data_IF_855634580246
#
_entry.id   IF_855634580246
#
_cell.length_a   1.000
_cell.length_b   1.000
_cell.length_c   1.000
_cell.angle_alpha   90.00
_cell.angle_beta   90.00
_cell.angle_gamma   90.00
#
_symmetry.space_group_name_H-M   'P 1'
#
loop_
_entity.id
_entity.type
_entity.pdbx_description
1 polymer ?
#
# COMPACT_ATOMS: atom_id res chain seq x y z
N UNK A 1 -27.11 -62.42 16.74
CA UNK A 1 -25.83 -61.24 16.66
C UNK A 1 -25.77 -61.37 15.26
N UNK A 2 -26.20 -60.43 14.75
CA UNK A 2 -25.83 -60.46 13.50
C UNK A 2 -24.14 -59.65 13.14
N UNK A 3 -23.31 -60.61 13.02
CA UNK A 3 -21.52 -60.08 12.66
C UNK A 3 -22.04 -58.88 11.60
N UNK A 4 -21.33 -57.44 12.42
CA UNK A 4 -21.16 -56.57 11.37
C UNK A 4 -20.16 -56.72 10.03
N UNK A 5 -20.62 -57.17 9.24
CA UNK A 5 -19.62 -57.53 8.27
C UNK A 5 -18.00 -56.37 8.24
N UNK A 6 -17.39 -56.62 7.28
CA UNK A 6 -15.87 -55.82 6.83
C UNK A 6 -16.49 -54.46 6.27
N UNK A 7 -16.18 -53.73 7.92
CA UNK A 7 -16.51 -52.15 7.39
C UNK A 7 -15.42 -51.41 6.69
N UNK A 8 -14.30 -51.95 6.41
CA UNK A 8 -13.48 -50.98 5.23
C UNK A 8 -12.66 -52.08 5.23
N UNK A 9 -12.22 -52.58 3.51
CA UNK A 9 -11.43 -52.74 2.60
C UNK A 9 -10.61 -51.94 1.99
N UNK A 10 -9.20 -51.73 2.34
CA UNK A 10 -8.21 -50.72 1.36
C UNK A 10 -7.85 -52.21 0.39
N UNK A 11 -7.97 -51.84 -0.90
CA UNK A 11 -7.27 -52.59 -2.31
C UNK A 11 -6.62 -51.56 -2.79
N UNK A 12 -4.87 -52.00 -2.95
CA UNK A 12 -3.95 -51.00 -3.54
C UNK A 12 -3.58 -51.93 -4.92
N UNK A 13 -4.02 -51.02 -5.81
CA UNK A 13 -3.52 -51.25 -7.40
C UNK A 13 -2.96 -50.39 -8.14
N UNK A 14 -1.92 -50.88 -8.75
CA UNK A 14 -0.88 -49.98 -9.39
C UNK A 14 -1.07 -49.75 -11.15
N UNK A 15 -1.93 -48.72 -11.44
CA UNK A 15 -2.17 -48.68 -12.81
C UNK A 15 -1.01 -48.09 -13.72
N UNK A 16 -0.11 -48.51 -13.88
CA UNK A 16 1.07 -47.49 -14.65
C UNK A 16 0.80 -47.45 -16.10
N UNK A 17 -0.03 -46.31 -16.75
CA UNK A 17 -0.39 -45.92 -18.37
C UNK A 17 0.94 -45.14 -18.93
N UNK A 18 1.51 -45.62 -19.95
CA UNK A 18 2.50 -44.88 -20.76
C UNK A 18 2.18 -44.00 -21.27
N UNK A 19 0.89 -43.04 -21.23
CA UNK A 19 0.23 -42.00 -22.07
C UNK A 19 0.16 -40.92 -21.44
N UNK A 20 0.67 -40.59 -20.15
CA UNK A 20 0.16 -39.73 -19.16
C UNK A 20 1.07 -38.14 -19.10
N UNK A 21 1.61 -37.83 -20.19
CA UNK A 21 2.30 -36.65 -20.16
C UNK A 21 1.89 -35.33 -20.37
N UNK A 22 0.68 -34.79 -20.57
CA UNK A 22 0.31 -33.63 -20.04
C UNK A 22 -0.69 -33.64 -18.74
N UNK A 23 -0.23 -32.50 -18.52
CA UNK A 23 -0.98 -32.00 -17.32
C UNK A 23 -2.40 -31.98 -17.05
N UNK A 24 -3.34 -31.65 -18.36
CA UNK A 24 -4.99 -31.90 -18.30
C UNK A 24 -5.74 -33.12 -18.24
N UNK A 25 -4.50 -33.82 -18.80
CA UNK A 25 -4.95 -35.43 -18.84
C UNK A 25 -5.40 -35.97 -17.88
N UNK A 26 -4.20 -35.64 -16.69
CA UNK A 26 -4.21 -36.42 -15.27
C UNK A 26 -5.49 -35.49 -14.70
N UNK A 27 -5.25 -34.67 -14.65
CA UNK A 27 -6.74 -34.15 -13.67
C UNK A 27 -8.02 -34.69 -14.05
N UNK A 28 -8.30 -34.82 -15.57
CA UNK A 28 -9.68 -35.25 -16.04
C UNK A 28 -9.11 -37.17 -15.77
N UNK A 29 -8.61 -37.79 -15.79
CA UNK A 29 -8.62 -38.55 -15.64
C UNK A 29 -8.36 -39.41 -14.06
N UNK A 30 -8.40 -38.45 -13.13
CA UNK A 30 -8.63 -38.22 -11.66
C UNK A 30 -9.74 -38.00 -11.33
N UNK A 31 -10.57 -37.47 -11.92
CA UNK A 31 -11.88 -36.89 -11.94
C UNK A 31 -12.94 -38.37 -12.67
N UNK A 32 -12.40 -38.51 -13.48
CA UNK A 32 -13.34 -39.79 -14.25
C UNK A 32 -12.85 -41.10 -13.21
N UNK A 33 -12.20 -40.98 -12.85
CA UNK A 33 -11.97 -42.48 -11.53
C UNK A 33 -12.73 -42.20 -10.21
N UNK A 34 -12.70 -40.83 -9.67
CA UNK A 34 -13.63 -40.76 -8.60
C UNK A 34 -14.87 -40.70 -8.85
N UNK A 35 -15.13 -39.95 -10.28
CA UNK A 35 -16.81 -40.35 -10.66
C UNK A 35 -17.07 -41.87 -10.86
N UNK A 36 -16.45 -42.59 -11.54
CA UNK A 36 -16.74 -43.78 -11.54
C UNK A 36 -17.01 -45.31 -10.44
N UNK A 37 -16.12 -44.37 -9.42
CA UNK A 37 -15.39 -45.46 -7.96
C UNK A 37 -16.60 -44.78 -7.44
N UNK A 38 -17.33 -43.58 -7.44
CA UNK A 38 -18.32 -43.06 -6.30
C UNK A 38 -19.72 -43.96 -7.18
N UNK A 39 -20.18 -43.92 -9.20
CA UNK A 39 -20.92 -44.67 -9.11
C UNK A 39 -21.07 -46.17 -9.00
N UNK A 40 -19.92 -47.01 -8.54
CA UNK A 40 -19.44 -48.83 -8.36
C UNK A 40 -19.97 -48.65 -7.01
N UNK A 41 -19.31 -48.00 -6.01
CA UNK A 41 -19.42 -47.89 -4.23
C UNK A 41 -19.68 -46.40 -3.96
N UNK A 42 -21.18 -46.34 -4.10
CA UNK A 42 -21.70 -44.73 -3.05
C UNK A 42 -20.73 -44.81 -1.85
N UNK A 43 -19.64 -43.52 -1.40
CA UNK A 43 -18.99 -43.09 -0.44
C UNK A 43 -17.80 -43.73 -0.49
N UNK A 44 -17.22 -44.22 -1.69
CA UNK A 44 -15.44 -44.51 -1.93
C UNK A 44 -14.89 -44.01 -2.73
N UNK A 45 -13.76 -43.73 -2.38
CA UNK A 45 -12.97 -42.44 -2.98
C UNK A 45 -11.65 -43.15 -3.50
N UNK A 46 -11.09 -43.30 -4.66
CA UNK A 46 -9.40 -43.65 -5.20
C UNK A 46 -9.00 -42.68 -4.52
N UNK A 47 -7.59 -43.39 -4.07
CA UNK A 47 -6.32 -42.60 -3.29
C UNK A 47 -5.16 -43.03 -4.25
N UNK A 48 -4.57 -41.93 -4.54
CA UNK A 48 -3.23 -42.50 -4.58
C UNK A 48 -2.23 -41.01 -4.08
N UNK A 49 -0.74 -41.32 -3.78
CA UNK A 49 0.06 -40.10 -3.65
C UNK A 49 -0.05 -39.43 -5.08
N UNK A 50 0.14 -39.54 -5.83
CA UNK A 50 0.08 -38.50 -7.55
C UNK A 50 -0.81 -37.94 -7.56
N UNK A 51 -2.05 -37.75 -7.22
CA UNK A 51 -3.34 -37.81 -7.27
C UNK A 51 -3.64 -35.98 -6.55
N UNK A 52 -2.53 -35.58 -5.67
CA UNK A 52 -2.43 -34.36 -4.89
C UNK A 52 -1.77 -33.47 -5.94
N UNK A 53 -0.54 -33.89 -6.50
CA UNK A 53 -0.03 -33.24 -7.31
C UNK A 53 -1.10 -32.52 -8.78
N UNK A 54 -1.35 -33.73 -9.33
CA UNK A 54 -3.03 -33.55 -9.99
C UNK A 54 -3.96 -32.63 -9.90
N UNK A 55 -4.45 -32.88 -8.72
CA UNK A 55 -5.81 -32.06 -7.67
C UNK A 55 -4.61 -30.64 -7.90
N UNK A 56 -3.64 -30.31 -7.62
CA UNK A 56 -2.99 -28.86 -7.98
C UNK A 56 -2.75 -28.57 -8.99
N UNK A 57 -2.85 -29.11 -9.92
CA UNK A 57 -2.70 -28.29 -11.20
C UNK A 57 -3.56 -28.52 -12.26
N UNK A 58 -4.49 -29.00 -11.83
CA UNK A 58 -6.24 -28.77 -12.03
C UNK A 58 -6.64 -27.76 -11.97
N UNK A 59 -6.55 -27.17 -10.94
CA UNK A 59 -7.33 -26.32 -9.83
C UNK A 59 -6.71 -24.81 -10.15
N UNK A 60 -5.16 -25.10 -10.40
CA UNK A 60 -4.43 -23.85 -10.53
C UNK A 60 -4.83 -22.39 -11.24
N UNK A 61 -5.32 -22.92 -11.99
CA UNK A 61 -5.52 -21.70 -13.57
C UNK A 61 -6.60 -20.89 -12.63
N UNK A 62 -7.21 -21.65 -12.48
CA UNK A 62 -8.96 -20.83 -11.49
C UNK A 62 -8.79 -20.35 -10.59
N UNK A 63 -7.55 -20.51 -9.23
CA UNK A 63 -7.58 -20.36 -8.48
C UNK A 63 -6.56 -18.69 -8.57
N UNK A 64 -5.44 -19.39 -9.67
CA UNK A 64 -4.68 -17.99 -9.69
C UNK A 64 -5.53 -16.87 -9.98
N UNK A 65 -6.66 -16.70 -11.21
CA UNK A 65 -7.15 -15.66 -11.26
C UNK A 65 -7.76 -15.12 -10.37
N UNK A 66 -8.35 -15.57 -10.03
CA UNK A 66 -9.31 -15.95 -8.54
C UNK A 66 -8.13 -14.58 -7.36
N UNK A 67 -7.17 -15.16 -7.47
CA UNK A 67 -6.26 -14.52 -6.15
C UNK A 67 -5.88 -13.66 -6.60
N UNK A 68 -5.26 -13.32 -7.95
CA UNK A 68 -5.01 -12.18 -8.48
C UNK A 68 -5.65 -11.32 -8.33
N UNK A 69 -7.40 -11.41 -8.66
CA UNK A 69 -8.90 -10.53 -8.87
C UNK A 69 -8.59 -10.05 -7.16
N UNK A 70 -8.59 -10.89 -6.20
CA UNK A 70 -9.11 -10.23 -4.79
C UNK A 70 -7.86 -9.61 -4.33
N UNK A 71 -6.66 -9.88 -4.40
CA UNK A 71 -5.61 -9.37 -3.93
C UNK A 71 -5.71 -7.77 -5.18
N UNK A 72 -5.70 -8.11 -6.55
CA UNK A 72 -5.90 -6.33 -7.14
C UNK A 72 -7.00 -5.48 -6.44
N UNK A 73 -8.67 -6.41 -6.02
CA UNK A 73 -9.29 -5.34 -5.16
C UNK A 73 -8.94 -5.17 -4.00
N UNK A 74 -8.42 -5.65 -3.06
CA UNK A 74 -7.81 -5.20 -1.69
C UNK A 74 -6.84 -4.47 -1.45
N UNK A 75 -5.86 -4.40 -2.83
CA UNK A 75 -4.79 -3.52 -3.02
C UNK A 75 -5.56 -2.38 -3.82
N UNK A 76 -7.05 -2.21 -4.26
CA UNK A 76 -7.62 -1.12 -4.95
C UNK A 76 -7.92 -0.12 -3.15
N UNK A 77 -8.79 -1.17 -2.56
CA UNK A 77 -9.46 -0.26 -1.60
C UNK A 77 -8.08 -0.06 -0.44
N UNK A 78 -7.00 -0.43 -0.21
CA UNK A 78 -5.56 -0.18 0.68
C UNK A 78 -5.60 1.40 -0.12
N UNK A 79 -5.64 1.10 -1.62
CA UNK A 79 -4.68 2.57 -2.49
C UNK A 79 -5.62 3.71 -1.72
N UNK A 80 -6.93 3.26 -1.75
CA UNK A 80 -7.92 4.40 -2.24
C UNK A 80 -8.05 4.68 -0.37
N UNK A 81 -7.78 4.07 0.37
CA UNK A 81 -7.86 4.32 2.14
C UNK A 81 -6.64 5.29 2.36
N UNK A 82 -5.49 4.61 1.68
CA UNK A 82 -4.12 5.62 1.77
C UNK A 82 -4.14 7.27 0.89
N UNK A 83 -4.72 6.87 -0.32
CA UNK A 83 -4.59 8.31 -0.70
C UNK A 83 -6.42 8.76 -0.87
N UNK A 84 -6.82 9.51 -0.33
CA UNK A 84 -7.90 10.59 0.06
C UNK A 84 -8.06 11.03 -1.50
N UNK A 85 -7.01 11.41 -2.00
CA UNK A 85 -7.00 12.00 -3.56
C UNK A 85 -7.54 11.32 -4.65
N UNK A 86 -8.64 10.87 -5.07
CA UNK A 86 -8.94 9.61 -6.22
C UNK A 86 -8.29 9.76 -7.37
N UNK A 87 -8.32 11.46 -8.23
CA UNK A 87 -7.27 11.50 -9.02
C UNK A 87 -5.76 10.84 -9.32
N UNK A 88 -5.03 10.90 -7.74
CA UNK A 88 -3.66 10.42 -8.07
C UNK A 88 -3.84 9.40 -7.59
N UNK A 89 -4.84 8.33 -6.69
CA UNK A 89 -4.87 7.18 -7.16
C UNK A 89 -5.42 6.67 -7.93
N UNK A 90 -5.72 6.76 -8.96
CA UNK A 90 -6.29 6.36 -10.14
C UNK A 90 -4.83 6.06 -11.19
N UNK A 91 -4.22 6.94 -10.92
CA UNK A 91 -2.80 6.53 -11.55
C UNK A 91 -2.18 6.03 -10.87
N UNK A 92 -2.06 5.91 -9.67
CA UNK A 92 -1.24 4.29 -8.86
C UNK A 92 -1.88 3.42 -9.16
N UNK A 93 -2.68 2.82 -9.38
CA UNK A 93 -3.71 1.63 -9.56
C UNK A 93 -3.34 1.27 -11.03
N UNK A 94 -3.33 1.83 -11.78
CA UNK A 94 -2.75 2.39 -13.30
C UNK A 94 -1.27 1.26 -13.18
N UNK A 95 -0.66 2.33 -12.67
CA UNK A 95 1.04 2.20 -12.40
C UNK A 95 1.20 0.62 -12.19
N UNK A 96 0.65 -0.01 -10.70
CA UNK A 96 0.70 -1.14 -10.46
C UNK A 96 -0.22 -2.14 -11.04
N UNK A 97 -1.40 -2.08 -12.13
CA UNK A 97 -2.00 -2.91 -13.10
C UNK A 97 -0.38 -3.09 -14.18
N UNK A 98 -0.15 -2.00 -14.70
CA UNK A 98 0.91 -2.03 -15.37
C UNK A 98 2.19 -3.10 -14.70
N UNK A 99 2.99 -3.19 -14.23
CA UNK A 99 3.86 -3.59 -13.27
C UNK A 99 3.39 -5.08 -13.16
N UNK A 100 2.36 -5.67 -12.83
CA UNK A 100 1.84 -6.99 -12.79
C UNK A 100 1.24 -7.74 -14.29
N UNK A 101 1.34 -6.54 -15.22
CA UNK A 101 1.02 -7.48 -16.61
C UNK A 101 2.38 -7.54 -17.16
N UNK A 102 3.59 -6.29 -16.85
CA UNK A 102 4.50 -6.28 -17.29
C UNK A 102 5.64 -7.81 -16.74
N UNK A 103 4.93 -7.97 -15.42
CA UNK A 103 5.77 -9.21 -14.49
C UNK A 103 5.46 -10.46 -15.01
N UNK A 104 3.98 -10.36 -15.37
CA UNK A 104 3.51 -11.63 -15.69
C UNK A 104 3.98 -11.83 -17.78
N UNK A 105 4.06 -11.06 -18.35
CA UNK A 105 4.19 -10.88 -19.41
C UNK A 105 6.38 -11.43 -19.86
N UNK A 106 7.03 -10.90 -18.72
CA UNK A 106 8.33 -11.66 -19.11
C UNK A 106 8.14 -12.90 -18.47
N UNK A 107 7.65 -13.21 -17.73
CA UNK A 107 7.36 -14.43 -17.02
C UNK A 107 7.01 -15.33 -18.15
N UNK A 108 6.29 -15.22 -19.18
CA UNK A 108 6.17 -16.06 -20.10
C UNK A 108 7.37 -16.14 -20.99
N UNK A 109 8.13 -15.14 -21.12
CA UNK A 109 9.67 -15.04 -21.81
C UNK A 109 10.59 -15.80 -21.60
N UNK A 110 10.75 -16.13 -19.87
CA UNK A 110 11.33 -16.54 -19.00
C UNK A 110 11.14 -18.32 -18.73
N UNK A 111 9.98 -18.47 -19.35
CA UNK A 111 10.08 -20.26 -19.35
C UNK A 111 9.68 -20.06 -18.20
N UNK A 112 9.12 -19.40 -16.95
CA UNK A 112 8.80 -20.12 -15.88
C UNK A 112 7.50 -20.67 -15.63
N UNK A 113 7.36 -22.06 -15.10
CA UNK A 113 6.22 -22.34 -14.91
C UNK A 113 5.58 -21.67 -13.73
N UNK A 114 4.01 -21.45 -14.29
CA UNK A 114 3.35 -21.06 -12.99
C UNK A 114 2.65 -21.80 -11.91
N UNK A 115 3.09 -22.39 -10.98
CA UNK A 115 2.46 -23.40 -10.25
C UNK A 115 2.34 -22.27 -8.47
N UNK A 116 1.59 -22.69 -7.74
CA UNK A 116 0.69 -22.54 -6.80
C UNK A 116 1.70 -21.84 -5.45
N UNK A 117 3.35 -22.35 -5.56
CA UNK A 117 4.21 -21.68 -4.68
C UNK A 117 4.89 -20.58 -5.79
N UNK A 118 4.79 -20.95 -7.06
CA UNK A 118 5.61 -19.42 -7.70
C UNK A 118 4.60 -18.41 -7.34
N UNK A 119 3.18 -18.56 -7.80
CA UNK A 119 2.18 -17.40 -7.33
C UNK A 119 2.02 -16.93 -6.03
N UNK A 120 2.20 -17.38 -5.25
CA UNK A 120 2.61 -17.39 -3.52
C UNK A 120 3.58 -15.99 -3.30
N UNK A 121 4.90 -16.32 -4.49
CA UNK A 121 5.84 -15.71 -4.50
C UNK A 121 5.95 -14.20 -5.47
N UNK A 122 4.67 -14.45 -6.33
CA UNK A 122 4.48 -13.45 -7.11
C UNK A 122 3.62 -12.26 -6.47
N UNK A 123 2.43 -12.62 -5.41
CA UNK A 123 2.07 -11.72 -4.61
C UNK A 123 2.57 -11.23 -3.58
N UNK A 124 3.57 -12.13 -3.20
CA UNK A 124 4.38 -11.16 -1.86
C UNK A 124 5.20 -9.92 -2.61
N UNK A 125 5.79 -10.57 -4.24
CA UNK A 125 6.48 -9.63 -4.74
C UNK A 125 5.55 -8.03 -5.23
N UNK A 126 4.52 -8.44 -5.44
CA UNK A 126 3.49 -7.54 -6.18
C UNK A 126 2.64 -6.08 -4.61
N UNK A 127 2.83 -7.13 -3.54
CA UNK A 127 2.85 -6.63 -2.53
C UNK A 127 3.08 -5.30 -1.83
N UNK A 128 4.63 -5.60 -2.40
CA UNK A 128 5.84 -4.72 -1.88
C UNK A 128 6.34 -3.71 -2.96
N UNK A 129 5.59 -3.93 -4.20
CA UNK A 129 6.21 -2.66 -5.52
C UNK A 129 4.55 -1.53 -5.28
N UNK A 130 3.45 -2.17 -4.84
CA UNK A 130 2.49 -1.45 -4.44
C UNK A 130 3.04 -0.54 -2.81
N UNK A 131 3.45 -1.15 -1.96
CA UNK A 131 4.07 -0.30 -1.20
C UNK A 131 4.95 0.53 -1.58
N UNK A 132 5.84 0.48 -2.25
CA UNK A 132 6.64 1.50 -2.92
C UNK A 132 6.32 2.17 -3.77
N UNK A 133 4.90 2.07 -4.34
CA UNK A 133 4.16 3.49 -5.33
C UNK A 133 3.41 3.85 -4.56
N UNK A 134 2.49 3.42 -2.61
CA UNK A 134 1.96 3.75 -2.23
C UNK A 134 3.06 5.06 -1.58
N UNK A 135 3.74 4.95 -1.08
CA UNK A 135 5.03 5.76 0.04
C UNK A 135 5.22 7.27 -0.97
N UNK A 136 5.53 6.77 -2.32
CA UNK A 136 5.95 8.29 -3.09
C UNK A 136 4.19 8.49 -3.50
N UNK A 137 3.20 8.16 -3.84
CA UNK A 137 1.82 8.98 -3.91
C UNK A 137 2.14 9.88 -2.18
N UNK A 138 1.93 9.02 -1.39
CA UNK A 138 1.66 10.03 -0.12
C UNK A 138 2.46 10.71 -0.29
N UNK A 139 3.78 10.81 -0.55
CA UNK A 139 5.04 12.17 -0.16
C UNK A 139 4.45 12.85 -1.22
N UNK A 140 3.47 12.66 -2.80
CA UNK A 140 3.51 13.48 -3.52
C UNK A 140 2.39 14.05 -3.39
N UNK A 141 1.19 13.59 -2.14
CA UNK A 141 0.06 14.19 -1.58
C UNK A 141 0.62 15.16 -0.50
N UNK A 142 1.69 15.02 -0.31
CA UNK A 142 1.84 15.73 0.77
C UNK A 142 2.63 17.29 0.82
N UNK A 143 3.29 16.96 -0.13
CA UNK A 143 4.30 18.31 -0.95
C UNK A 143 3.19 19.23 -1.22
N UNK A 144 3.61 20.57 -1.18
CA UNK A 144 3.21 21.38 -1.90
C UNK A 144 3.62 22.21 -3.17
N UNK A 145 3.41 23.26 -4.03
CA UNK A 145 3.46 23.91 -5.22
C UNK A 145 2.99 22.75 -6.23
N UNK A 146 4.34 23.42 -7.40
CA UNK A 146 3.75 22.77 -8.89
C UNK A 146 3.82 21.17 -9.03
N UNK A 147 3.18 20.46 -9.71
CA UNK A 147 3.03 18.95 -9.98
C UNK A 147 4.54 18.23 -10.02
N UNK A 148 5.28 19.30 -10.82
CA UNK A 148 6.85 19.13 -11.20
C UNK A 148 7.70 18.86 -9.85
N UNK A 149 7.52 20.14 -9.20
CA UNK A 149 8.29 20.60 -7.39
C UNK A 149 7.72 19.11 -6.86
N UNK A 150 6.30 19.05 -6.42
CA UNK A 150 5.89 17.49 -6.06
C UNK A 150 6.63 16.46 -6.15
N UNK A 151 6.91 16.11 -7.41
CA UNK A 151 7.12 15.07 -7.18
C UNK A 151 9.19 14.81 -7.34
N UNK A 152 9.50 15.90 -7.26
CA UNK A 152 10.90 16.03 -7.41
C UNK A 152 10.79 16.28 -5.72
N UNK A 153 10.17 17.15 -4.89
CA UNK A 153 10.30 17.02 -3.61
C UNK A 153 10.08 15.19 -2.73
N UNK A 154 9.02 14.72 -3.50
CA UNK A 154 8.59 13.35 -2.86
C UNK A 154 9.91 12.56 -3.30
N UNK A 155 10.43 12.24 -4.56
CA UNK A 155 11.48 11.43 -4.65
C UNK A 155 13.11 11.75 -3.79
N UNK A 156 12.94 12.80 -3.66
CA UNK A 156 13.96 13.56 -2.60
C UNK A 156 14.03 13.05 -1.58
N UNK A 157 12.56 13.12 -0.59
CA UNK A 157 12.55 12.54 0.96
C UNK A 157 12.23 11.15 1.04
N UNK A 158 12.18 10.56 -0.44
CA UNK A 158 11.67 9.00 -0.02
C UNK A 158 12.24 7.78 -1.11
N UNK A 159 12.95 8.39 -2.11
CA UNK A 159 13.28 7.90 -3.11
C UNK A 159 14.70 7.11 -2.24
N UNK A 160 15.84 7.75 -1.78
CA UNK A 160 16.92 7.05 -0.78
C UNK A 160 16.33 5.90 0.43
N UNK A 161 15.23 5.94 0.33
CA UNK A 161 14.31 4.99 1.91
C UNK A 161 14.04 3.30 0.73
N UNK A 162 13.60 3.80 -0.76
CA UNK A 162 13.08 3.01 -1.56
C UNK A 162 13.86 2.48 -2.39
N UNK A 163 14.74 3.23 -2.94
CA UNK A 163 15.98 2.45 -3.48
C UNK A 163 16.52 1.66 -2.81
N UNK A 164 16.71 2.43 -1.54
CA UNK A 164 17.55 0.95 -0.48
C UNK A 164 17.20 0.08 -0.04
N UNK A 165 15.93 -0.16 -0.48
CA UNK A 165 14.95 -1.20 0.20
C UNK A 165 14.76 -2.26 -0.85
N UNK A 166 14.74 -1.52 -2.32
CA UNK A 166 15.02 -2.46 -3.53
C UNK A 166 16.18 -3.53 -4.13
N UNK A 167 17.46 -2.32 -3.56
CA UNK A 167 18.92 -3.02 -3.50
C UNK A 167 18.94 -3.93 -2.23
N UNK A 168 18.70 -3.82 -1.24
CA UNK A 168 18.80 -4.82 -0.44
C UNK A 168 17.60 -6.56 -0.62
N UNK A 169 16.42 -5.78 -1.23
CA UNK A 169 15.72 -7.08 -1.72
C UNK A 169 16.64 -7.69 -2.89
N UNK A 170 17.27 -7.40 -3.99
CA UNK A 170 18.31 -7.61 -4.66
C UNK A 170 19.06 -8.44 -4.50
N UNK A 171 19.96 -7.93 -3.68
CA UNK A 171 20.93 -8.48 -2.84
C UNK A 171 20.59 -9.98 -2.55
N UNK A 172 19.46 -9.84 -1.28
CA UNK A 172 18.72 -11.18 -1.03
C UNK A 172 18.81 -11.94 -1.82
N UNK A 173 17.76 -11.70 -3.07
CA UNK A 173 17.30 -12.84 -4.28
C UNK A 173 18.26 -13.31 -4.85
N UNK A 174 19.68 -12.30 -5.00
CA UNK A 174 21.23 -12.95 -5.64
C UNK A 174 21.51 -13.94 -5.01
N UNK A 175 21.85 -13.92 -3.44
CA UNK A 175 21.31 -14.91 -2.74
C UNK A 175 20.79 -15.98 -2.78
N UNK A 176 20.02 -16.38 -2.83
CA UNK A 176 18.68 -17.23 -3.07
C UNK A 176 19.47 -18.14 -4.63
N UNK A 177 19.60 -17.39 -5.28
CA UNK A 177 20.47 -17.79 -6.84
C UNK A 177 20.92 -18.70 -7.02
N UNK A 178 21.94 -18.94 -5.71
CA UNK A 178 23.21 -19.43 -5.65
C UNK A 178 22.63 -21.41 -5.36
N UNK A 179 21.49 -21.47 -5.05
CA UNK A 179 20.59 -22.52 -4.82
C UNK A 179 20.17 -23.65 -6.15
N UNK A 180 20.80 -25.23 -5.65
CA UNK A 180 20.39 -25.82 -6.87
C UNK A 180 18.88 -26.47 -6.91
N UNK A 181 18.06 -25.90 -5.61
CA UNK A 181 16.94 -26.23 -5.54
C UNK A 181 15.88 -26.17 -7.00
N UNK A 182 15.37 -26.55 -7.69
CA UNK A 182 14.10 -26.26 -8.37
C UNK A 182 13.13 -24.62 -7.99
N UNK A 183 12.86 -25.16 -6.70
CA UNK A 183 11.72 -24.16 -6.11
C UNK A 183 12.87 -22.31 -5.72
N UNK A 184 14.12 -23.10 -5.56
CA UNK A 184 14.03 -21.63 -5.31
C UNK A 184 14.96 -20.97 -6.57
N UNK A 185 15.51 -22.12 -7.91
CA UNK A 185 16.02 -21.24 -9.10
C UNK A 185 14.19 -20.42 -9.36
N UNK A 186 12.83 -20.74 -9.39
CA UNK A 186 12.16 -20.50 -9.71
C UNK A 186 11.53 -19.13 -8.93
N UNK A 187 12.11 -19.22 -7.73
CA UNK A 187 11.79 -18.14 -6.85
C UNK A 187 13.00 -16.73 -7.11
N UNK A 188 13.99 -17.19 -7.33
CA UNK A 188 15.17 -16.40 -7.97
C UNK A 188 14.93 -15.39 -9.31
N UNK A 189 14.08 -16.30 -10.18
CA UNK A 189 13.57 -15.88 -11.48
C UNK A 189 12.49 -14.77 -11.01
N UNK A 190 11.67 -15.25 -10.67
CA UNK A 190 10.16 -14.61 -10.04
C UNK A 190 10.63 -12.95 -9.20
N UNK A 191 11.27 -13.14 -8.06
CA UNK A 191 11.49 -11.94 -7.21
C UNK A 191 12.15 -10.92 -8.02
N UNK A 192 13.53 -12.14 -8.88
CA UNK A 192 14.33 -10.76 -9.63
C UNK A 192 13.53 -10.08 -10.55
N UNK A 193 12.67 -10.50 -11.48
CA UNK A 193 11.74 -9.99 -12.14
C UNK A 193 10.68 -9.09 -11.67
N UNK A 194 9.79 -9.50 -10.40
CA UNK A 194 9.12 -8.18 -9.73
C UNK A 194 10.07 -6.78 -8.90
N UNK A 195 11.01 -7.18 -8.67
CA UNK A 195 11.74 -6.20 -8.06
C UNK A 195 12.11 -5.31 -8.88
N UNK A 196 13.29 -6.16 -9.99
CA UNK A 196 13.43 -5.10 -11.38
C UNK A 196 12.48 -4.26 -12.00
N UNK A 197 11.48 -5.01 -12.12
CA UNK A 197 10.05 -4.43 -13.44
C UNK A 197 9.26 -3.63 -12.50
N UNK A 198 8.47 -3.74 -11.19
CA UNK A 198 7.69 -2.90 -10.02
C UNK A 198 8.94 -2.13 -9.55
N UNK A 199 9.76 -2.68 -9.30
CA UNK A 199 11.11 -1.30 -8.30
C UNK A 199 10.59 0.41 -9.26
N UNK A 200 10.95 -0.51 -10.51
CA UNK A 200 11.54 0.55 -11.76
C UNK A 200 10.13 1.26 -11.51
N UNK A 201 8.61 0.52 -11.74
CA UNK A 201 7.38 0.91 -12.20
C UNK A 201 7.55 2.23 -10.67
N UNK A 202 7.29 2.19 -9.82
CA UNK A 202 7.40 2.36 -8.43
C UNK A 202 8.06 3.65 -8.29
N UNK A 203 9.88 3.56 -8.74
CA UNK A 203 10.05 4.90 -8.47
C UNK A 203 10.34 5.92 -9.92
N UNK A 204 10.36 4.89 -10.60
CA UNK A 204 10.30 6.05 -12.14
C UNK A 204 9.10 6.64 -12.66
N UNK A 205 8.44 5.81 -13.23
CA UNK A 205 7.35 5.36 -13.97
C UNK A 205 6.61 6.08 -13.09
N UNK A 206 5.92 6.16 -12.10
CA UNK A 206 5.19 6.58 -10.81
C UNK A 206 5.23 7.84 -10.49
N UNK A 207 6.09 8.51 -10.26
CA UNK A 207 6.84 9.73 -10.13
C UNK A 207 6.65 10.65 -11.75
N UNK A 208 7.12 10.01 -12.77
CA UNK A 208 6.92 10.84 -14.16
C UNK A 208 5.28 11.10 -14.23
N UNK A 209 4.30 9.80 -14.43
CA UNK A 209 2.95 10.33 -14.58
C UNK A 209 2.80 11.24 -13.72
N UNK A 210 2.46 11.07 -12.81
CA UNK A 210 2.38 12.27 -11.52
C UNK A 210 2.47 13.71 -11.50
N UNK A 211 3.98 14.25 -12.12
CA UNK A 211 4.24 15.02 -12.39
C UNK A 211 3.69 15.62 -13.60
N UNK A 212 2.78 14.79 -14.23
CA UNK A 212 2.38 15.30 -15.50
C UNK A 212 0.93 15.90 -15.24
N UNK A 213 0.41 14.39 -14.74
CA UNK A 213 -0.66 14.35 -14.53
C UNK A 213 -1.65 14.45 -13.03
N UNK A 214 -0.68 14.68 -11.90
CA UNK A 214 -1.02 14.72 -10.66
C UNK A 214 -1.80 15.69 -10.07
N UNK A 215 -2.06 17.03 -11.49
CA UNK A 215 -2.45 18.17 -10.97
C UNK A 215 -2.06 19.18 -9.56
N UNK A 216 -1.93 20.35 -10.33
CA UNK A 216 -1.76 21.63 -9.37
C UNK A 216 -2.22 21.25 -7.87
N UNK A 217 -1.53 21.81 -6.76
CA UNK A 217 -2.07 22.39 -5.54
C UNK A 217 -2.46 23.68 -5.47
N UNK A 218 -1.87 24.55 -5.86
CA UNK A 218 -1.83 26.04 -6.38
C UNK A 218 -3.39 26.29 -6.28
N UNK A 219 -4.31 25.48 -7.71
CA UNK A 219 -5.72 25.90 -7.83
C UNK A 219 -6.23 25.98 -6.60
N UNK A 220 -6.17 24.88 -5.82
CA UNK A 220 -7.15 24.76 -4.89
C UNK A 220 -6.29 26.02 -3.64
N UNK A 221 -5.63 25.68 -3.28
CA UNK A 221 -5.14 27.09 -2.05
C UNK A 221 -5.42 28.38 -2.54
N UNK A 222 -5.31 28.65 -4.01
CA UNK A 222 -5.74 29.94 -4.32
C UNK A 222 -7.10 30.09 -4.24
N UNK A 223 -7.77 29.07 -4.38
CA UNK A 223 -9.45 29.26 -4.62
C UNK A 223 -9.77 29.13 -2.94
N UNK A 224 -9.11 28.12 -1.80
CA UNK A 224 -9.75 28.63 -0.74
C UNK A 224 -9.28 29.73 -0.19
N UNK A 225 -8.34 30.35 -0.18
CA UNK A 225 -8.02 32.04 0.35
C UNK A 225 -8.59 32.85 -0.62
N UNK A 226 -8.96 33.03 -1.72
CA UNK A 226 -9.90 33.25 -2.42
C UNK A 226 -11.75 33.46 -1.98
N UNK A 227 -12.04 32.01 -1.33
CA UNK A 227 -13.01 32.24 -0.88
C UNK A 227 -12.79 32.50 0.80
N UNK A 228 -11.63 32.62 1.37
CA UNK A 228 -11.89 33.40 2.34
C UNK A 228 -11.58 34.66 3.01
N UNK A 229 -11.50 34.90 1.20
CA UNK A 229 -10.99 37.02 1.42
C UNK A 229 -12.84 37.12 0.67
N UNK A 230 -13.39 36.36 0.15
CA UNK A 230 -14.82 36.74 -0.42
C UNK A 230 -15.37 36.45 0.87
N UNK A 231 -15.40 35.60 1.82
CA UNK A 231 -15.80 35.63 3.08
C UNK A 231 -15.70 36.79 4.02
N UNK A 232 -14.55 36.81 3.76
CA UNK A 232 -13.96 38.46 4.96
C UNK A 232 -14.01 39.86 4.24
N UNK A 233 -14.27 39.61 3.08
CA UNK A 233 -14.61 41.14 2.65
C UNK A 233 -16.13 41.62 2.75
N UNK A 234 -17.20 40.29 3.09
CA UNK A 234 -18.41 40.89 3.31
C UNK A 234 -18.98 41.50 4.42
N UNK A 235 -17.79 40.69 5.58
CA UNK A 235 -17.57 40.75 7.18
C UNK A 235 -17.35 42.64 6.88
N UNK A 236 -16.18 43.18 6.51
CA UNK A 236 -15.79 44.12 6.39
C UNK A 236 -16.18 45.20 6.30
N UNK A 237 -17.23 45.36 4.35
CA UNK A 237 -18.01 46.12 4.47
C UNK A 237 -19.39 46.14 5.48
N UNK A 238 -19.91 45.38 5.91
CA UNK A 238 -21.10 45.52 7.11
C UNK A 238 -20.33 46.90 8.17
N UNK A 239 -19.15 45.86 8.43
CA UNK A 239 -18.36 46.19 9.66
C UNK A 239 -17.37 48.07 9.69
N UNK A 240 -17.42 48.42 8.14
CA UNK A 240 -17.18 50.04 8.26
C UNK A 240 -18.34 51.10 7.94
N UNK A 241 -19.64 50.01 7.59
CA UNK A 241 -20.60 50.96 7.14
C UNK A 241 -21.51 51.52 8.77
N UNK A 242 -21.09 50.35 9.89
CA UNK A 242 -21.66 50.77 11.24
C UNK A 242 -19.95 51.73 12.06
N UNK A 243 -18.93 51.17 11.85
CA UNK A 243 -17.49 52.57 11.83
C UNK A 243 -18.54 53.59 11.81
N UNK A 244 -18.71 54.34 10.73
CA UNK A 244 -18.69 55.00 10.41
C UNK A 244 -19.84 55.85 10.76
N UNK A 245 -21.11 55.29 11.13
CA UNK A 245 -22.16 55.46 11.40
C UNK A 245 -22.02 56.06 13.03
N UNK A 246 -20.79 55.25 13.74
CA UNK A 246 -20.63 55.40 14.80
C UNK A 246 -20.03 56.81 15.68
N UNK A 247 -19.14 57.13 14.33
CA UNK A 247 -17.80 58.08 14.01
C UNK A 247 -18.81 59.27 14.27
N UNK A 248 -19.47 59.33 13.54
CA UNK A 248 -20.73 60.34 13.27
C UNK A 248 -21.49 60.77 14.46
N UNK A 249 -21.36 60.05 15.67
CA UNK A 249 -22.17 59.92 17.21
C UNK A 249 -21.50 59.94 18.04
N UNK A 250 -20.23 60.64 17.91
CA UNK A 250 -19.29 60.23 18.88
C UNK A 250 -18.79 62.06 19.06
N UNK A 251 -18.66 62.64 18.79
CA UNK A 251 -18.42 64.35 18.33
C UNK A 251 -18.58 65.12 19.75
N UNK A 252 -18.23 65.05 20.95
CA UNK A 252 -18.04 65.75 22.13
C UNK A 252 -16.59 65.89 22.82
N UNK A 253 -15.94 66.82 22.48
CA UNK A 253 -14.93 67.04 23.60
C UNK A 253 -13.26 66.93 24.09
N UNK A 254 -12.13 67.86 23.80
CA UNK A 254 -11.13 67.51 24.75
C UNK A 254 -9.89 67.08 24.23
N UNK A 255 -9.16 68.34 23.86
CA UNK A 255 -7.73 68.29 23.54
C UNK A 255 -6.95 68.80 24.55
N UNK A 256 -5.83 69.04 25.19
CA UNK A 256 -4.41 68.34 24.62
C UNK A 256 -3.19 67.87 25.19
N UNK A 257 -2.47 67.50 24.75
CA UNK A 257 -0.61 67.34 25.15
C UNK A 257 -0.36 65.83 25.81
N UNK A 258 0.77 65.43 25.65
CA UNK A 258 2.04 65.82 25.74
C UNK A 258 3.18 64.87 25.08
N UNK A 259 4.38 65.05 24.40
CA UNK A 259 5.29 64.32 23.70
C UNK A 259 6.17 63.09 24.17
N UNK A 260 6.69 62.23 23.65
CA UNK A 260 7.71 61.53 23.69
C UNK A 260 7.63 59.86 24.57
N UNK A 261 7.96 59.11 24.06
CA UNK A 261 9.16 57.98 24.27
C UNK A 261 9.07 56.96 23.61
N UNK A 262 10.29 57.07 22.72
CA UNK A 262 10.71 55.97 21.86
C UNK A 262 12.06 55.46 22.93
N UNK A 263 11.29 54.25 23.92
CA UNK A 263 12.37 53.56 24.35
C UNK A 263 11.70 52.52 25.48
N UNK A 264 10.56 51.40 24.72
CA UNK A 264 9.80 50.32 25.44
C UNK A 264 9.75 49.21 24.65
N UNK A 265 10.96 48.34 24.08
CA UNK A 265 10.41 47.37 23.24
C UNK A 265 12.14 46.52 22.86
N UNK A 266 12.45 46.60 24.04
CA UNK A 266 13.81 45.67 24.62
C UNK A 266 13.58 44.59 26.08
N UNK A 267 12.55 44.68 26.70
CA UNK A 267 12.22 44.67 28.29
C UNK A 267 10.89 43.55 28.18
N UNK A 268 10.19 44.12 26.96
CA UNK A 268 9.12 42.84 26.93
C UNK A 268 9.21 41.55 26.13
N UNK A 269 10.26 41.57 25.32
CA UNK A 269 11.06 40.25 24.73
C UNK A 269 11.81 39.06 25.59
N UNK A 270 12.60 39.37 26.29
CA UNK A 270 12.78 38.28 27.38
C UNK A 270 11.91 37.63 28.42
N UNK A 271 10.42 38.86 28.88
CA UNK A 271 9.48 37.60 29.87
C UNK A 271 8.89 37.12 29.47
N UNK A 272 8.43 37.11 27.83
CA UNK A 272 8.19 36.54 26.62
C UNK A 272 8.97 34.96 26.58
N UNK A 273 10.27 35.05 26.64
CA UNK A 273 10.75 33.67 26.86
C UNK A 273 10.38 33.27 27.37
N UNK A 274 10.63 33.89 28.80
CA UNK A 274 10.56 33.26 30.05
C UNK A 274 9.48 32.44 30.31
N UNK A 275 8.71 32.89 30.13
CA UNK A 275 6.83 32.40 29.92
C UNK A 275 6.68 30.74 29.63
N UNK A 276 7.12 31.25 28.07
CA UNK A 276 6.96 29.88 27.03
C UNK A 276 7.79 28.87 27.38
N UNK A 277 9.33 28.79 28.34
CA UNK A 277 9.99 28.17 28.79
C UNK A 277 9.39 27.34 29.88
N UNK A 278 8.53 28.04 30.93
CA UNK A 278 8.16 27.75 32.17
C UNK A 278 6.77 27.10 32.34
N UNK A 279 5.93 27.04 30.90
CA UNK A 279 4.84 26.30 30.13
C UNK A 279 5.61 24.99 29.62
N UNK A 280 6.52 24.95 28.80
CA UNK A 280 7.10 23.80 28.58
C UNK A 280 7.67 22.82 29.57
N UNK A 281 7.91 23.51 30.77
CA UNK A 281 8.67 22.55 31.55
C UNK A 281 7.62 21.98 32.68
N UNK A 282 5.95 22.53 32.46
CA UNK A 282 5.08 22.27 33.53
C UNK A 282 4.12 21.03 33.17
N UNK A 283 4.69 20.58 31.74
CA UNK A 283 3.67 19.62 30.95
C UNK A 283 4.75 18.56 31.08
N UNK A 284 5.93 18.44 31.49
CA UNK A 284 6.89 16.98 32.06
C UNK A 284 7.06 17.09 33.62
N UNK A 285 5.78 16.40 34.13
CA UNK A 285 5.57 16.30 35.45
C UNK A 285 5.88 14.78 35.78
N UNK A 286 6.05 13.66 36.63
CA UNK A 286 6.52 12.47 36.74
C UNK A 286 5.38 11.86 37.64
N UNK A 287 4.51 10.70 36.99
CA UNK A 287 4.38 9.46 37.86
C UNK A 287 3.29 9.79 39.55
N UNK A 288 2.78 8.73 39.28
CA UNK A 288 2.56 7.69 40.55
C UNK A 288 2.10 6.38 40.19
N UNK A 289 2.80 5.32 40.28
CA UNK A 289 2.42 3.80 40.97
C UNK A 289 1.22 3.41 42.07
N UNK A 290 1.15 2.42 41.94
CA UNK A 290 0.37 1.73 42.94
C UNK A 290 0.41 0.12 43.35
N UNK A 291 0.60 -0.19 43.89
CA UNK A 291 0.90 -1.74 44.72
C UNK A 291 1.91 -3.00 44.42
N UNK A 292 3.07 -2.53 45.40
CA UNK A 292 4.20 -3.30 45.65
C UNK A 292 4.42 -2.68 47.24
N UNK A 293 3.81 -3.70 48.24
CA UNK A 293 4.16 -3.94 49.57
C UNK A 293 3.89 -5.00 49.81
N UNK A 294 4.56 -5.78 50.56
CA UNK A 294 4.87 -6.23 52.17
C UNK A 294 5.96 -7.72 52.06
N UNK A 295 6.58 -7.60 53.15
CA UNK A 295 7.85 -8.74 52.94
C UNK A 295 7.07 -9.69 54.18
N UNK A 296 6.94 -10.99 53.62
CA UNK A 296 7.85 -11.96 54.82
C UNK A 296 8.53 -13.57 53.87
#
# INVERSE_FOLDING_TARGET
MITEGLKAHRFNAELSLAATNLGTNRYTTMESMRAKCNELYPGSFPYSFDFLYWEEVGVIDTELVRNLAICGGVILVVIFALVPAPRIAIWVVLCVALSIVDTLGFMYFWDVTISGVSTIYLLICVGLAVDYAAHIAQMFKESLGSPRERAIAAIERIGPCTFNAVTSTLLAVVVVGFSDSYVFRIFFKVLFLVVTIAGAHGLWLLPAILSVLGGSKEDRAVASYSESESLGDTGRLGTSAVQEAEIRFGSSDGSPNDRGHEASNAEDADSFISDVVSLSSREMGPGSPAAAKASS
#
